data_IF_847728879309
#
_entry.id   IF_847728879309
#
_cell.length_a   1.000
_cell.length_b   1.000
_cell.length_c   1.000
_cell.angle_alpha   90.00
_cell.angle_beta   90.00
_cell.angle_gamma   90.00
#
_symmetry.space_group_name_H-M   'P 1'
#
loop_
_entity.id
_entity.type
_entity.pdbx_description
1 polymer ?
#
# COMPACT_ATOMS: atom_id res chain seq x y z
N UNK A 1 -45.01 33.13 15.09
CA UNK A 1 -43.73 33.48 15.93
C UNK A 1 -42.29 32.86 14.94
N UNK A 2 -41.55 33.51 14.32
CA UNK A 2 -40.63 32.89 13.55
C UNK A 2 -39.51 32.51 14.78
N UNK A 3 -39.04 31.36 14.44
CA UNK A 3 -38.21 30.44 15.73
C UNK A 3 -36.76 31.48 15.06
N UNK A 4 -36.03 32.53 15.95
CA UNK A 4 -34.88 32.69 15.88
C UNK A 4 -33.80 31.54 16.58
N UNK A 5 -33.09 31.09 15.38
CA UNK A 5 -32.00 30.07 15.22
C UNK A 5 -30.92 31.38 15.50
N UNK A 6 -29.94 31.00 17.07
CA UNK A 6 -29.02 31.72 17.00
C UNK A 6 -27.50 31.49 16.15
N UNK A 7 -27.05 32.14 15.24
CA UNK A 7 -26.35 32.22 14.61
C UNK A 7 -24.74 32.46 15.15
N UNK A 8 -24.44 30.87 15.44
CA UNK A 8 -23.53 30.81 15.71
C UNK A 8 -22.48 31.56 15.06
N UNK A 9 -21.94 32.42 15.71
CA UNK A 9 -20.50 33.06 15.35
C UNK A 9 -19.14 32.08 15.15
N UNK A 10 -19.34 31.44 14.06
CA UNK A 10 -18.00 30.56 14.07
C UNK A 10 -17.08 31.48 13.80
N UNK A 11 -16.52 32.40 14.67
CA UNK A 11 -14.97 33.26 14.84
C UNK A 11 -14.64 31.71 14.12
N UNK A 12 -13.72 32.25 12.54
CA UNK A 12 -13.13 31.50 12.27
C UNK A 12 -11.39 31.65 13.07
N UNK A 13 -11.32 30.66 13.55
CA UNK A 13 -10.48 30.56 14.67
C UNK A 13 -9.62 30.10 13.41
N UNK A 14 -8.61 31.10 12.82
CA UNK A 14 -7.40 30.70 11.63
C UNK A 14 -6.80 29.68 12.51
N UNK A 15 -6.38 28.40 12.26
CA UNK A 15 -5.52 27.58 12.93
C UNK A 15 -4.24 27.97 13.08
N UNK A 16 -3.70 27.86 14.56
CA UNK A 16 -2.47 28.15 15.12
C UNK A 16 -1.26 27.94 14.28
N UNK A 17 -0.63 28.90 13.61
CA UNK A 17 0.50 28.44 12.88
C UNK A 17 1.73 26.73 13.64
N UNK A 18 1.09 26.32 14.61
CA UNK A 18 1.86 25.44 15.98
C UNK A 18 0.86 24.18 14.80
N UNK A 19 -0.53 23.91 14.89
CA UNK A 19 -1.33 23.26 14.24
C UNK A 19 -1.45 22.88 13.27
N UNK A 20 -0.70 24.08 12.43
CA UNK A 20 -0.83 23.53 10.43
C UNK A 20 0.48 23.21 10.76
N UNK A 21 1.43 22.91 11.29
CA UNK A 21 3.23 22.50 11.23
C UNK A 21 3.18 20.95 11.97
N UNK A 22 2.26 20.82 12.60
CA UNK A 22 1.90 19.39 13.19
C UNK A 22 2.11 18.48 12.34
N UNK A 23 3.04 17.30 11.84
CA UNK A 23 3.16 16.46 10.85
C UNK A 23 3.37 15.26 11.84
N UNK A 24 2.82 13.94 11.62
CA UNK A 24 2.66 12.75 11.76
C UNK A 24 3.35 11.77 10.62
N UNK A 25 4.51 12.77 9.96
CA UNK A 25 4.88 11.86 9.06
C UNK A 25 5.54 11.32 9.12
N UNK A 26 6.92 11.59 10.18
CA UNK A 26 8.01 10.39 10.74
C UNK A 26 7.46 9.26 11.31
N UNK A 27 6.59 9.28 12.19
CA UNK A 27 6.02 8.28 12.44
C UNK A 27 4.86 7.52 12.20
N UNK A 28 4.68 7.80 10.80
CA UNK A 28 3.82 7.05 9.79
C UNK A 28 5.17 6.32 8.90
N UNK A 29 6.27 7.22 8.77
CA UNK A 29 6.82 6.16 7.49
C UNK A 29 8.18 5.52 8.26
N UNK A 30 8.38 5.76 9.50
CA UNK A 30 8.88 4.91 10.89
C UNK A 30 8.22 3.82 10.56
N UNK A 31 7.24 3.63 10.95
CA UNK A 31 6.30 2.46 11.49
C UNK A 31 6.12 1.74 10.37
N UNK A 32 5.72 2.31 9.12
CA UNK A 32 5.64 1.63 7.81
C UNK A 32 7.14 1.18 7.22
N UNK A 33 8.20 2.19 7.01
CA UNK A 33 9.50 1.55 7.34
C UNK A 33 10.11 0.29 8.05
N UNK A 34 9.45 0.23 9.56
CA UNK A 34 9.80 -0.98 10.42
C UNK A 34 9.26 -2.33 9.72
N UNK A 35 7.67 -2.46 9.64
CA UNK A 35 7.17 -3.55 8.74
C UNK A 35 7.92 -4.22 7.56
N UNK A 36 7.54 -2.95 6.52
CA UNK A 36 8.29 -3.35 5.33
C UNK A 36 10.11 -3.61 5.59
N UNK A 37 10.73 -3.48 6.33
CA UNK A 37 11.87 -3.59 6.77
C UNK A 37 11.90 -5.05 6.95
N UNK A 38 11.09 -5.49 7.99
CA UNK A 38 10.71 -7.10 8.61
C UNK A 38 10.31 -8.02 7.44
N UNK A 39 9.33 -7.50 6.40
CA UNK A 39 8.98 -8.11 5.53
C UNK A 39 9.79 -8.60 4.62
N UNK A 40 10.75 -7.43 4.20
CA UNK A 40 12.19 -8.15 3.09
C UNK A 40 13.19 -8.51 3.85
N UNK A 41 13.02 -8.51 5.14
CA UNK A 41 14.24 -9.82 5.76
C UNK A 41 13.31 -10.88 5.78
N UNK A 42 12.61 -11.31 5.91
CA UNK A 42 11.45 -12.81 5.53
C UNK A 42 11.63 -13.34 4.24
N UNK A 43 11.89 -11.99 3.65
CA UNK A 43 11.48 -12.64 2.09
C UNK A 43 13.20 -13.36 1.63
N UNK A 44 14.09 -12.58 1.74
CA UNK A 44 15.89 -12.64 2.13
C UNK A 44 15.59 -13.72 2.85
N UNK A 45 15.26 -13.82 4.30
CA UNK A 45 15.99 -15.31 4.63
C UNK A 45 14.87 -16.34 3.97
N UNK A 46 13.75 -16.45 3.43
CA UNK A 46 13.52 -17.51 2.56
C UNK A 46 14.25 -17.65 1.38
N UNK A 47 14.65 -16.78 0.52
CA UNK A 47 15.69 -17.08 -0.55
C UNK A 47 16.84 -17.84 -0.59
N UNK A 48 16.97 -17.44 0.86
CA UNK A 48 18.69 -17.80 0.91
C UNK A 48 18.57 -19.25 1.56
N UNK A 49 17.40 -19.29 1.97
CA UNK A 49 17.75 -21.30 2.68
C UNK A 49 17.12 -22.05 1.41
N UNK A 50 15.97 -21.24 0.65
CA UNK A 50 15.76 -21.85 -0.68
C UNK A 50 16.94 -22.06 -1.61
N UNK A 51 17.29 -20.82 -1.55
CA UNK A 51 18.87 -20.97 -2.91
C UNK A 51 20.18 -21.82 -2.44
N UNK A 52 20.45 -21.67 -1.14
CA UNK A 52 21.53 -22.10 -0.67
C UNK A 52 21.51 -23.61 -0.18
N UNK A 53 20.41 -23.89 0.86
CA UNK A 53 20.00 -25.11 1.70
C UNK A 53 19.52 -25.98 0.35
N UNK A 54 18.06 -25.85 0.33
CA UNK A 54 17.71 -26.53 -0.83
C UNK A 54 18.13 -26.70 -1.99
N UNK A 55 18.61 -25.80 -2.63
CA UNK A 55 19.62 -25.79 -4.07
C UNK A 55 18.11 -25.92 -5.17
N UNK A 56 16.82 -25.88 -4.69
CA UNK A 56 15.55 -25.58 -5.92
C UNK A 56 14.94 -24.25 -5.60
N UNK A 57 15.27 -24.03 -6.78
CA UNK A 57 14.36 -22.27 -7.14
C UNK A 57 13.06 -23.02 -7.75
N UNK A 58 11.73 -22.13 -7.10
CA UNK A 58 10.60 -22.32 -7.87
C UNK A 58 9.84 -21.30 -8.40
N UNK A 59 8.86 -21.23 -9.44
CA UNK A 59 7.87 -20.33 -9.97
C UNK A 59 7.55 -19.37 -8.92
N UNK A 60 7.30 -19.95 -7.73
CA UNK A 60 6.73 -19.35 -6.74
C UNK A 60 7.74 -18.23 -5.99
N UNK A 61 9.36 -18.57 -6.00
CA UNK A 61 10.10 -18.15 -5.37
C UNK A 61 10.64 -16.49 -6.63
N UNK A 62 10.28 -17.09 -7.84
CA UNK A 62 10.13 -15.87 -8.70
C UNK A 62 9.10 -14.87 -8.54
N UNK A 63 7.97 -15.05 -8.23
CA UNK A 63 6.81 -14.40 -7.74
C UNK A 63 6.74 -13.66 -6.49
N UNK A 64 7.23 -14.49 -5.57
CA UNK A 64 7.84 -13.62 -4.03
C UNK A 64 9.22 -12.26 -4.16
N UNK A 65 10.12 -12.65 -5.20
CA UNK A 65 10.56 -11.40 -5.71
C UNK A 65 10.16 -10.65 -6.11
N UNK A 66 9.35 -10.38 -6.92
CA UNK A 66 8.35 -9.56 -7.82
C UNK A 66 7.40 -8.95 -7.09
N UNK A 67 7.02 -9.55 -6.09
CA UNK A 67 5.92 -9.06 -4.89
C UNK A 67 7.29 -7.88 -3.94
N UNK A 68 7.93 -8.71 -3.86
CA UNK A 68 8.95 -7.65 -2.58
C UNK A 68 9.81 -6.28 -3.47
N UNK A 69 9.81 -6.48 -4.91
CA UNK A 69 10.35 -5.28 -5.41
C UNK A 69 9.07 -4.15 -5.66
N UNK A 70 7.84 -4.89 -5.49
CA UNK A 70 6.46 -4.05 -5.79
C UNK A 70 6.71 -3.51 -4.04
N UNK A 71 6.75 -4.26 -3.48
CA UNK A 71 6.57 -3.29 -2.28
C UNK A 71 7.82 -2.57 -1.75
N UNK A 72 8.80 -2.43 -2.35
CA UNK A 72 10.12 -1.31 -2.33
C UNK A 72 9.57 -0.09 -3.24
N UNK A 73 8.65 -0.43 -4.37
CA UNK A 73 8.21 0.56 -5.04
C UNK A 73 7.43 1.27 -4.32
N UNK A 74 6.72 0.77 -3.73
CA UNK A 74 4.82 1.17 -2.87
C UNK A 74 6.21 2.33 -1.60
N UNK A 75 6.59 1.47 -0.97
CA UNK A 75 7.67 2.53 0.24
C UNK A 75 8.73 4.16 -0.78
N UNK A 76 8.77 3.86 -1.50
CA UNK A 76 9.19 4.92 -2.58
C UNK A 76 7.89 6.00 -2.75
N UNK A 77 6.89 5.56 -3.37
CA UNK A 77 5.70 6.11 -3.56
C UNK A 77 5.32 6.76 -2.26
N UNK A 78 5.52 6.32 -1.11
CA UNK A 78 4.84 6.97 0.02
C UNK A 78 6.15 8.01 0.56
N UNK A 79 7.49 7.74 0.39
CA UNK A 79 8.40 8.86 0.19
C UNK A 79 8.14 9.98 -0.46
N UNK A 80 7.55 9.70 -1.60
CA UNK A 80 7.32 10.91 -2.26
C UNK A 80 6.05 11.64 -2.11
N UNK A 81 5.16 10.83 -1.95
CA UNK A 81 3.55 11.71 -1.13
C UNK A 81 3.44 12.57 0.06
N UNK A 82 4.36 12.43 0.57
CA UNK A 82 5.16 12.44 1.94
C UNK A 82 5.71 14.16 1.97
N UNK A 83 6.40 13.94 0.67
CA UNK A 83 6.87 15.57 0.33
C UNK A 83 5.79 16.40 -0.50
N UNK A 84 4.56 15.97 -0.56
CA UNK A 84 3.58 16.65 -1.29
C UNK A 84 2.39 16.75 0.17
N UNK A 85 2.70 16.76 1.06
CA UNK A 85 1.75 17.03 2.34
C UNK A 85 0.78 15.59 3.15
N UNK A 86 1.40 14.65 2.96
CA UNK A 86 0.77 13.76 3.50
C UNK A 86 1.24 13.31 5.25
N UNK A 87 0.10 13.21 6.04
CA UNK A 87 0.41 13.36 7.42
C UNK A 87 0.74 14.87 7.90
N UNK A 88 -0.17 16.01 6.72
CA UNK A 88 -0.23 17.25 7.25
C UNK A 88 -1.35 17.31 7.18
N UNK A 89 -2.17 18.50 8.29
CA UNK A 89 -3.57 18.97 8.06
C UNK A 89 -4.39 19.56 6.51
N UNK A 90 -5.12 19.00 6.34
CA UNK A 90 -5.36 19.04 4.88
C UNK A 90 -5.71 20.97 4.27
N UNK A 91 -5.66 21.66 5.39
CA UNK A 91 -5.62 22.90 5.39
C UNK A 91 -4.42 23.77 5.15
N UNK A 92 -2.81 22.99 4.87
CA UNK A 92 -1.88 23.56 4.97
C UNK A 92 -1.83 22.89 3.30
N UNK A 93 -2.57 22.59 2.67
CA UNK A 93 -1.95 21.76 1.32
C UNK A 93 -2.41 22.78 0.38
N UNK A 94 -1.49 23.41 0.09
CA UNK A 94 -1.72 24.38 -1.04
C UNK A 94 -2.39 24.12 -2.83
N UNK A 95 -3.04 24.71 -3.81
CA UNK A 95 -3.81 24.44 -4.63
C UNK A 95 -2.79 23.61 -5.71
N UNK A 96 -1.67 23.90 -6.09
CA UNK A 96 -0.36 23.00 -6.71
C UNK A 96 0.34 22.10 -5.89
N UNK A 97 0.22 21.52 -4.76
CA UNK A 97 0.55 20.46 -4.32
C UNK A 97 -0.41 18.87 -4.49
N UNK A 98 -1.86 19.59 -4.93
CA UNK A 98 -2.61 18.59 -4.91
C UNK A 98 -2.20 17.09 -5.99
N UNK A 99 -1.85 18.34 -7.31
CA UNK A 99 -1.77 17.79 -8.74
C UNK A 99 -0.36 16.41 -8.39
N UNK A 100 0.72 17.03 -7.98
CA UNK A 100 1.83 16.11 -7.83
C UNK A 100 1.25 14.98 -6.35
N UNK A 101 0.84 15.47 -5.64
CA UNK A 101 0.42 14.72 -4.56
C UNK A 101 -0.59 13.59 -5.20
N UNK A 102 -1.57 13.37 -5.93
CA UNK A 102 -2.42 12.07 -6.71
C UNK A 102 -1.58 12.04 -7.61
N UNK A 103 -1.01 12.53 -8.24
CA UNK A 103 0.34 11.64 -8.94
C UNK A 103 0.74 9.86 -8.27
N UNK A 104 1.67 10.45 -7.00
CA UNK A 104 1.82 9.53 -6.54
C UNK A 104 1.24 8.76 -5.43
N UNK A 105 -0.30 9.33 -5.18
CA UNK A 105 -0.92 8.16 -4.55
C UNK A 105 -1.88 7.18 -5.47
N UNK A 106 -1.86 7.70 -6.60
CA UNK A 106 -2.54 6.69 -7.92
C UNK A 106 -1.19 5.50 -7.98
N UNK A 107 -0.20 6.05 -8.55
CA UNK A 107 1.44 5.06 -8.42
C UNK A 107 1.07 4.08 -7.61
N UNK A 108 1.07 4.75 -6.12
CA UNK A 108 1.21 4.12 -4.78
C UNK A 108 0.19 2.75 -4.71
N UNK A 109 -1.19 2.95 -5.69
CA UNK A 109 -2.50 2.31 -5.46
C UNK A 109 -2.16 1.22 -6.03
N UNK A 110 -1.46 1.50 -7.40
CA UNK A 110 -1.34 0.65 -8.31
C UNK A 110 -0.73 -0.79 -7.80
N UNK A 111 0.57 -0.32 -7.43
CA UNK A 111 1.72 -0.83 -6.93
C UNK A 111 1.61 -1.75 -5.94
N UNK A 112 0.31 -1.48 -5.01
CA UNK A 112 -0.13 -2.02 -3.55
C UNK A 112 -0.97 -3.34 -4.52
N UNK A 113 -1.81 -2.96 -5.14
CA UNK A 113 -2.68 -3.55 -6.13
C UNK A 113 -2.26 -5.18 -6.40
N UNK A 114 -1.06 -4.85 -7.64
CA UNK A 114 -0.17 -5.65 -7.96
C UNK A 114 0.67 -6.56 -6.95
N UNK A 115 1.57 -5.74 -6.41
CA UNK A 115 1.87 -6.46 -5.11
C UNK A 115 1.00 -7.44 -4.03
N UNK A 116 -0.47 -7.47 -3.65
CA UNK A 116 -1.36 -8.22 -3.09
C UNK A 116 -1.10 -8.97 -4.06
N UNK A 117 -1.33 -9.06 -5.38
CA UNK A 117 -1.89 -10.17 -6.71
C UNK A 117 -0.47 -10.76 -6.53
N UNK A 118 0.84 -10.54 -6.81
CA UNK A 118 1.55 -11.22 -6.70
C UNK A 118 1.61 -11.97 -5.54
N UNK A 119 1.95 -11.64 -4.29
CA UNK A 119 1.78 -12.46 -3.14
C UNK A 119 0.69 -14.13 -3.34
N UNK A 120 -0.18 -13.06 -3.52
CA UNK A 120 -1.41 -14.52 -3.55
C UNK A 120 -0.99 -15.69 -4.68
N UNK A 121 -0.84 -15.14 -5.87
CA UNK A 121 0.11 -16.26 -6.70
C UNK A 121 1.30 -16.88 -6.15
N UNK A 122 2.13 -16.09 -5.51
CA UNK A 122 3.20 -17.26 -4.97
C UNK A 122 3.12 -18.18 -4.11
N UNK A 123 1.82 -17.42 -2.98
CA UNK A 123 1.13 -18.05 -2.26
C UNK A 123 0.28 -19.22 -2.30
N UNK A 124 -0.58 -19.01 -3.54
CA UNK A 124 -0.93 -20.28 -5.08
C UNK A 124 0.17 -21.27 -4.67
N UNK A 125 1.31 -20.78 -5.60
CA UNK A 125 2.05 -22.27 -5.96
C UNK A 125 2.57 -22.84 -4.69
N UNK A 126 2.93 -21.66 -4.03
CA UNK A 126 3.20 -22.74 -3.00
C UNK A 126 2.33 -23.76 -2.36
N UNK A 127 1.09 -23.38 -2.38
CA UNK A 127 0.19 -24.33 -1.62
C UNK A 127 -0.17 -25.71 -2.58
N UNK A 128 -0.09 -24.87 -3.66
CA UNK A 128 -0.34 -26.19 -5.09
C UNK A 128 1.21 -27.51 -4.74
N UNK A 129 1.97 -26.71 -4.28
CA UNK A 129 2.95 -27.63 -4.34
C UNK A 129 2.74 -28.88 -2.78
N UNK A 130 2.53 -28.27 -2.02
CA UNK A 130 1.68 -28.83 -0.90
C UNK A 130 0.57 -29.95 -0.28
N UNK A 131 -0.42 -28.86 -1.04
CA UNK A 131 -1.39 -29.60 -0.72
C UNK A 131 -2.28 -30.02 -2.14
N UNK A 132 -2.49 -31.60 -2.05
CA UNK A 132 -3.37 -32.31 -3.10
C UNK A 132 -4.69 -31.82 -3.40
N UNK A 133 -5.35 -31.53 -2.43
CA UNK A 133 -6.67 -31.00 -2.52
C UNK A 133 -7.18 -30.58 -3.52
N UNK A 134 -8.12 -30.24 -4.44
CA UNK A 134 -8.51 -29.85 -5.48
C UNK A 134 -9.26 -28.89 -4.77
N UNK A 135 -9.81 -28.71 -4.05
CA UNK A 135 -10.92 -27.67 -3.33
C UNK A 135 -10.19 -26.07 -2.91
N UNK A 136 -8.74 -26.47 -2.30
CA UNK A 136 -8.15 -25.31 -2.04
C UNK A 136 -7.37 -24.99 -3.11
N UNK A 137 -7.36 -25.34 -4.74
CA UNK A 137 -6.64 -25.03 -5.63
C UNK A 137 -7.58 -24.01 -5.91
N UNK A 138 -9.01 -24.29 -6.29
CA UNK A 138 -10.40 -23.23 -7.08
C UNK A 138 -10.48 -22.07 -6.15
N UNK A 139 -9.96 -22.37 -4.42
CA UNK A 139 -10.46 -21.39 -3.67
C UNK A 139 -9.34 -19.88 -3.75
N UNK A 140 -8.16 -20.27 -4.16
CA UNK A 140 -7.40 -19.47 -4.64
C UNK A 140 -7.40 -18.66 -5.97
N UNK A 141 -7.69 -19.50 -7.27
CA UNK A 141 -8.10 -18.87 -7.70
C UNK A 141 -9.20 -17.95 -8.03
N UNK A 142 -10.32 -18.08 -7.30
CA UNK A 142 -11.48 -17.10 -7.19
C UNK A 142 -10.71 -16.10 -6.36
N UNK A 143 -9.85 -15.96 -5.15
CA UNK A 143 -9.96 -15.30 -4.70
C UNK A 143 -8.50 -14.06 -6.03
N UNK A 144 -7.31 -14.97 -6.45
CA UNK A 144 -6.71 -13.55 -7.46
C UNK A 144 -7.86 -13.10 -8.67
N UNK A 145 -8.34 -13.75 -8.80
CA UNK A 145 -9.76 -13.18 -9.92
C UNK A 145 -10.19 -12.22 -9.36
N UNK A 146 -10.85 -12.17 -8.25
CA UNK A 146 -11.18 -10.72 -7.62
C UNK A 146 -10.41 -9.67 -7.66
N UNK A 147 -9.14 -9.81 -7.35
CA UNK A 147 -8.18 -8.84 -7.13
C UNK A 147 -7.64 -8.33 -8.69
N UNK A 148 -7.78 -8.84 -9.35
CA UNK A 148 -7.48 -8.88 -11.11
C UNK A 148 -8.72 -8.15 -11.16
N UNK A 149 -9.76 -8.48 -11.33
CA UNK A 149 -11.47 -7.55 -11.32
C UNK A 149 -11.30 -6.48 -10.85
N UNK A 150 -10.41 -5.90 -9.41
CA UNK A 150 -10.76 -4.65 -8.52
C UNK A 150 -9.64 -4.50 -9.53
N UNK A 151 -8.44 -4.36 -9.81
CA UNK A 151 -7.49 -3.71 -10.57
C UNK A 151 -8.05 -3.18 -11.99
N UNK A 152 -8.91 -4.11 -12.61
CA UNK A 152 -9.45 -3.69 -13.93
C UNK A 152 -10.72 -2.27 -13.41
N UNK A 153 -11.53 -2.59 -12.60
CA UNK A 153 -12.25 -1.63 -12.05
C UNK A 153 -11.40 -0.44 -12.00
N UNK A 154 -10.54 -0.23 -10.69
CA UNK A 154 -9.71 1.05 -10.68
C UNK A 154 -9.18 1.13 -11.59
N UNK A 155 -8.37 0.74 -12.72
CA UNK A 155 -8.07 1.40 -14.07
C UNK A 155 -9.47 2.31 -14.68
N UNK A 156 -10.55 2.01 -14.79
CA UNK A 156 -11.32 2.60 -15.58
C UNK A 156 -12.09 3.75 -14.63
N UNK A 157 -11.84 4.14 -13.33
CA UNK A 157 -12.09 5.25 -12.91
C UNK A 157 -11.43 6.57 -12.81
N UNK A 158 -10.11 5.87 -13.09
CA UNK A 158 -9.33 7.17 -13.12
C UNK A 158 -9.01 7.42 -14.52
#
# INVERSE_FOLDING_TARGET
>A
MPAVFPRQSHTADTPSQEYLEESRVSFILGATGAFAGAALIAVLLRLYVRTCMLHFVGPDDFAMILAALMAIGTFICMCGESSYGMGHHLEWMQPWMFEPYFRWLFAHGLLVMLGVILVKISIAFFLMRIMVQRSWTIFLWISVGKDIQALHLYKRWV
#
